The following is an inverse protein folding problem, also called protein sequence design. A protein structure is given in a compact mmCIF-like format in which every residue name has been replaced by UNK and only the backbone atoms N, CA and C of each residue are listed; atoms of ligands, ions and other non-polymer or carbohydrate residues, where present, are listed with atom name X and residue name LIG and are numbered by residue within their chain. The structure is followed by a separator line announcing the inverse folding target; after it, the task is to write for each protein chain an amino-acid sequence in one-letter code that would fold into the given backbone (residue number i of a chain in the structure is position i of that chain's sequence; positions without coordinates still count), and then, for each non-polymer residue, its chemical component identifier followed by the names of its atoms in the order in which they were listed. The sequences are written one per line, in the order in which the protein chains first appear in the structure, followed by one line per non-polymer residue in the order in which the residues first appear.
data_IF_989015797616
#
_entry.id   IF_989015797616
#
_cell.length_a   1.000
_cell.length_b   1.000
_cell.length_c   1.000
_cell.angle_alpha   90.00
_cell.angle_beta   90.00
_cell.angle_gamma   90.00
#
_symmetry.space_group_name_H-M   'P 1'
#
loop_
_entity.id
_entity.type
_entity.pdbx_description
1 polymer ?
#
# COMPACT_ATOMS: atom_id res chain seq x y z
N UNK A 1 22.65 50.54 -25.99
CA UNK A 1 23.09 49.35 -26.27
C UNK A 1 23.36 48.67 -24.98
N UNK A 2 22.80 48.07 -24.11
CA UNK A 2 23.31 47.58 -22.28
C UNK A 2 22.44 45.93 -22.66
N UNK A 3 23.37 44.97 -23.03
CA UNK A 3 22.95 43.45 -22.81
C UNK A 3 22.71 43.33 -21.44
N UNK A 4 21.28 43.14 -21.11
CA UNK A 4 21.62 42.16 -19.74
C UNK A 4 21.80 41.02 -19.79
N UNK A 5 22.58 40.52 -19.21
CA UNK A 5 23.26 39.09 -19.35
C UNK A 5 22.05 38.59 -17.86
N UNK A 6 21.25 37.26 -18.52
CA UNK A 6 20.90 36.75 -17.68
C UNK A 6 21.06 35.33 -17.30
N UNK A 7 21.48 35.11 -16.39
CA UNK A 7 21.89 33.97 -15.99
C UNK A 7 20.76 33.47 -15.58
N UNK A 8 20.51 32.31 -15.99
CA UNK A 8 19.58 31.05 -15.86
C UNK A 8 20.06 30.08 -14.74
N UNK A 9 20.12 30.25 -13.79
CA UNK A 9 20.81 29.50 -12.35
C UNK A 9 19.57 28.28 -12.43
N UNK A 10 19.92 27.06 -13.01
CA UNK A 10 18.65 26.14 -12.94
C UNK A 10 19.22 25.18 -11.56
N UNK A 11 18.37 25.95 -10.55
CA UNK A 11 18.58 25.09 -9.67
C UNK A 11 17.62 23.49 -9.76
N UNK A 12 18.88 22.63 -9.75
CA UNK A 12 17.84 21.19 -9.92
C UNK A 12 17.98 20.85 -8.18
N UNK A 13 16.80 20.57 -7.46
CA UNK A 13 16.03 19.67 -6.69
C UNK A 13 16.08 18.52 -6.89
N UNK A 14 17.68 17.76 -6.07
CA UNK A 14 17.75 16.09 -6.18
C UNK A 14 16.95 16.15 -4.88
N UNK A 15 15.74 15.48 -5.00
CA UNK A 15 14.70 14.95 -3.52
C UNK A 15 14.98 13.53 -4.09
N UNK A 16 16.28 13.26 -3.10
CA UNK A 16 16.79 11.98 -2.78
C UNK A 16 15.33 11.33 -1.89
N UNK A 17 14.50 10.67 -2.30
CA UNK A 17 13.17 10.16 -1.18
C UNK A 17 14.18 8.69 -0.77
N UNK A 18 14.84 8.90 0.37
CA UNK A 18 15.16 7.70 0.67
C UNK A 18 14.42 6.78 0.99
N UNK A 19 14.41 5.07 0.80
CA UNK A 19 13.43 4.85 0.48
C UNK A 19 13.87 4.09 2.34
N UNK A 20 13.50 4.37 3.16
CA UNK A 20 13.59 3.86 4.17
C UNK A 20 12.87 2.55 4.43
N UNK A 21 13.47 1.49 4.01
CA UNK A 21 12.63 0.06 4.23
C UNK A 21 12.51 -0.09 5.61
N UNK A 22 12.00 0.17 6.35
CA UNK A 22 11.53 -0.34 7.72
C UNK A 22 10.08 -1.46 7.72
N UNK A 23 11.40 -2.69 7.17
CA UNK A 23 10.83 -4.18 7.11
C UNK A 23 10.29 -4.38 8.43
N UNK A 24 8.83 -3.59 8.55
CA UNK A 24 7.80 -4.13 9.70
C UNK A 24 7.15 -5.64 9.43
N UNK A 25 8.30 -6.63 10.20
CA UNK A 25 7.40 -8.34 9.94
C UNK A 25 6.01 -8.47 10.18
N UNK A 26 5.22 -9.18 9.28
CA UNK A 26 4.36 -9.44 9.89
C UNK A 26 2.73 -9.16 8.63
N UNK A 27 3.02 -9.62 6.96
CA UNK A 27 2.50 -10.30 6.51
C UNK A 27 2.59 -10.72 5.16
N UNK A 28 2.60 -12.11 5.66
CA UNK A 28 3.09 -13.07 4.25
C UNK A 28 1.91 -12.66 3.21
N UNK A 29 2.57 -12.17 1.83
CA UNK A 29 1.44 -11.74 0.68
C UNK A 29 1.23 -10.30 0.76
N UNK A 30 2.35 -9.57 1.25
CA UNK A 30 2.20 -8.24 0.96
C UNK A 30 2.96 -7.93 -0.34
N UNK A 31 2.37 -7.45 -1.72
CA UNK A 31 3.03 -7.33 -3.25
C UNK A 31 3.57 -6.14 -2.92
N UNK A 32 2.99 -4.98 -2.48
CA UNK A 32 3.33 -3.59 -2.38
C UNK A 32 3.59 -3.05 -1.04
N UNK A 33 4.58 -2.35 -1.07
CA UNK A 33 4.24 -1.21 0.15
C UNK A 33 5.34 0.04 -0.09
N UNK A 34 4.70 1.35 -0.33
CA UNK A 34 5.17 2.55 -0.86
C UNK A 34 4.16 3.27 0.30
N UNK A 35 5.60 4.08 0.96
CA UNK A 35 5.20 5.22 2.17
C UNK A 35 5.08 6.57 1.12
N UNK A 36 3.91 7.42 1.21
CA UNK A 36 3.46 8.58 0.74
C UNK A 36 4.39 9.78 1.83
N UNK A 37 4.33 9.79 2.88
CA UNK A 37 4.73 10.52 3.97
C UNK A 37 5.25 10.25 5.43
N UNK A 38 6.66 10.37 5.98
CA UNK A 38 7.31 9.78 7.09
C UNK A 38 6.85 8.73 7.78
N UNK A 39 5.95 7.50 6.97
CA UNK A 39 6.25 6.32 7.32
C UNK A 39 4.38 6.57 7.67
N UNK A 40 4.03 7.28 7.61
CA UNK A 40 2.60 7.65 8.42
C UNK A 40 1.09 6.78 7.84
N UNK A 41 1.47 7.23 6.20
CA UNK A 41 0.53 6.39 5.41
C UNK A 41 1.16 5.89 4.50
N UNK A 42 0.90 4.94 3.42
CA UNK A 42 1.44 4.03 2.90
C UNK A 42 -0.05 3.44 1.51
N UNK A 43 0.50 3.39 0.43
CA UNK A 43 -0.02 2.80 -0.81
C UNK A 43 0.74 1.07 0.06
N UNK A 44 -0.11 0.28 -0.23
CA UNK A 44 -0.34 -0.97 0.11
C UNK A 44 -0.80 -1.84 -1.50
N UNK A 45 -0.30 -2.99 -1.48
CA UNK A 45 -0.94 -4.18 -2.40
C UNK A 45 -0.82 -5.15 -1.69
N UNK A 46 -2.37 -6.14 -1.98
CA UNK A 46 -1.99 -7.24 -1.36
C UNK A 46 -3.21 -8.29 -1.75
N UNK A 47 -3.12 -9.48 -1.78
CA UNK A 47 -4.52 -10.28 -2.56
C UNK A 47 -5.46 -10.12 -1.70
N UNK A 48 -6.53 -9.93 -1.83
CA UNK A 48 -7.62 -10.07 -0.89
C UNK A 48 -7.76 -11.72 -0.62
N UNK A 49 -8.70 -12.34 0.79
CA UNK A 49 -8.55 -12.94 1.79
C UNK A 49 -9.32 -13.88 0.53
N UNK A 50 -9.10 -15.39 0.85
CA UNK A 50 -9.98 -16.59 0.34
C UNK A 50 -11.36 -16.51 0.90
N UNK A 51 -12.15 -16.22 -0.02
CA UNK A 51 -13.98 -16.00 0.71
C UNK A 51 -14.20 -17.34 1.44
N UNK A 52 -13.96 -18.41 1.13
CA UNK A 52 -14.19 -19.87 2.01
C UNK A 52 -13.36 -19.47 3.43
N UNK A 53 -12.14 -18.88 3.52
CA UNK A 53 -12.01 -18.70 4.97
C UNK A 53 -12.06 -17.10 5.27
N UNK A 54 -12.88 -16.47 5.16
CA UNK A 54 -12.70 -15.16 5.48
C UNK A 54 -13.47 -14.99 6.92
N UNK A 55 -13.99 -16.09 7.20
CA UNK A 55 -15.06 -16.05 8.44
C UNK A 55 -14.31 -17.18 9.65
N UNK A 56 -12.96 -17.79 9.47
CA UNK A 56 -12.49 -18.20 10.08
C UNK A 56 -11.64 -17.69 11.15
N UNK A 57 -11.07 -18.33 11.59
CA UNK A 57 -9.88 -17.95 13.20
C UNK A 57 -8.60 -17.52 12.58
N UNK A 58 -8.85 -17.66 11.55
CA UNK A 58 -7.35 -18.10 10.50
C UNK A 58 -7.36 -17.55 9.10
N UNK A 59 -7.94 -16.67 8.57
CA UNK A 59 -8.09 -16.39 7.20
C UNK A 59 -6.75 -16.56 6.54
N UNK A 60 -6.64 -17.19 4.76
CA UNK A 60 -5.87 -17.04 3.95
C UNK A 60 -5.92 -16.27 3.14
N UNK A 61 -4.88 -15.38 2.68
CA UNK A 61 -4.58 -14.42 1.45
C UNK A 61 -4.63 -15.03 -0.14
N UNK A 62 -5.36 -14.79 -1.02
CA UNK A 62 -5.69 -15.77 -1.95
C UNK A 62 -4.29 -15.99 -2.63
N UNK A 63 -4.19 -16.48 -3.80
CA UNK A 63 -2.46 -16.33 -4.60
C UNK A 63 -2.68 -15.32 -5.60
N UNK A 64 -1.62 -14.41 -5.53
CA UNK A 64 -1.69 -12.88 -6.36
C UNK A 64 -1.82 -13.59 -7.88
N UNK A 65 -1.84 -14.60 -8.26
CA UNK A 65 -2.29 -15.06 -9.80
C UNK A 65 -3.47 -15.40 -9.77
N UNK A 66 -4.06 -15.88 -8.91
CA UNK A 66 -5.59 -16.30 -9.16
C UNK A 66 -6.61 -15.42 -8.39
N UNK A 67 -6.43 -14.15 -8.29
CA UNK A 67 -7.36 -13.50 -7.31
C UNK A 67 -7.47 -12.09 -7.13
N UNK A 68 -8.19 -11.15 -7.02
CA UNK A 68 -8.70 -9.90 -6.92
C UNK A 68 -7.31 -9.73 -6.16
N UNK A 69 -6.71 -7.99 -6.13
CA UNK A 69 -5.54 -7.58 -5.72
C UNK A 69 -5.98 -6.57 -5.42
N UNK A 70 -5.78 -6.10 -3.63
CA UNK A 70 -6.80 -5.03 -2.87
C UNK A 70 -5.33 -4.13 -2.85
N UNK A 71 -5.74 -2.77 -3.40
CA UNK A 71 -4.93 -1.60 -3.60
C UNK A 71 -5.57 -0.27 -2.02
N UNK A 72 -4.52 -0.69 -1.13
CA UNK A 72 -5.01 -0.01 -0.06
C UNK A 72 -4.25 1.52 -0.09
N UNK A 73 -4.69 2.31 0.55
CA UNK A 73 -4.57 3.69 1.21
C UNK A 73 -4.68 3.85 2.30
N UNK A 74 -3.61 3.72 3.22
CA UNK A 74 -4.00 3.60 4.91
C UNK A 74 -3.06 3.97 5.99
N UNK A 75 -2.84 3.45 7.10
CA UNK A 75 -1.45 3.31 8.12
C UNK A 75 -0.60 2.45 7.08
N UNK A 76 0.73 2.51 7.86
CA UNK A 76 1.94 2.16 7.04
C UNK A 76 2.15 0.10 7.69
N UNK A 77 1.18 0.30 9.08
CA UNK A 77 0.49 -0.91 9.85
C UNK A 77 -0.61 -1.83 9.62
N UNK A 78 -1.07 -1.26 8.90
CA UNK A 78 -1.99 -2.13 8.09
C UNK A 78 -1.82 -3.36 8.01
N UNK A 79 -2.42 -4.38 8.45
CA UNK A 79 -2.67 -6.00 8.40
C UNK A 79 -3.91 -6.49 7.49
N UNK A 80 -3.46 -6.96 6.32
CA UNK A 80 -4.27 -8.04 5.11
C UNK A 80 -5.16 -9.22 6.07
N UNK A 81 -4.44 -9.02 6.88
CA UNK A 81 -5.20 -10.13 7.63
C UNK A 81 -6.13 -9.70 9.20
N UNK A 82 -5.72 -8.60 9.33
CA UNK A 82 -6.69 -7.93 10.66
C UNK A 82 -7.57 -7.67 10.57
N UNK A 83 -8.39 -7.68 11.77
CA UNK A 83 -9.91 -7.76 11.71
C UNK A 83 -10.62 -6.42 11.04
N UNK A 84 -9.85 -5.45 10.78
CA UNK A 84 -10.52 -4.07 10.06
C UNK A 84 -10.77 -4.30 8.54
N UNK A 85 -9.64 -5.16 7.86
CA UNK A 85 -9.37 -5.48 6.37
C UNK A 85 -10.32 -7.13 6.56
N UNK A 86 -10.95 -7.58 7.63
CA UNK A 86 -11.61 -8.80 7.40
C UNK A 86 -12.86 -8.22 7.55
N UNK A 87 -13.33 -7.72 8.02
CA UNK A 87 -14.90 -6.66 8.41
C UNK A 87 -14.97 -6.12 6.33
N UNK A 88 -14.28 -5.15 6.32
CA UNK A 88 -14.18 -4.58 5.30
C UNK A 88 -14.84 -5.35 3.86
N UNK A 89 -13.64 -6.77 3.32
CA UNK A 89 -14.12 -7.60 2.55
C UNK A 89 -15.09 -8.42 3.21
N UNK A 90 -15.56 -8.68 4.14
CA UNK A 90 -16.90 -9.22 4.66
C UNK A 90 -18.26 -8.70 4.18
N UNK A 91 -17.94 -6.94 4.13
CA UNK A 91 -19.02 -6.19 4.00
C UNK A 91 -18.93 -6.12 2.42
N UNK A 92 -18.23 -6.13 1.80
CA UNK A 92 -18.13 -6.02 0.00
C UNK A 92 -18.73 -7.22 -0.34
N UNK A 93 -18.71 -8.40 -0.05
CA UNK A 93 -19.08 -9.80 -0.16
C UNK A 93 -20.61 -9.89 -0.12
N UNK A 94 -21.45 -9.19 1.22
CA UNK A 94 -22.40 -9.37 1.43
C UNK A 94 -23.52 -7.94 0.56
N UNK A 95 -22.44 -6.96 0.04
CA UNK A 95 -23.20 -5.85 -1.16
C UNK A 95 -22.94 -6.36 -2.56
N UNK A 96 -22.11 -7.20 -3.06
CA UNK A 96 -21.92 -8.11 -4.13
C UNK A 96 -23.31 -9.69 -4.40
N UNK A 97 -23.66 -10.18 -3.32
CA UNK A 97 -25.25 -10.84 -2.99
C UNK A 97 -26.13 -10.33 -3.40
#
# INVERSE_FOLDING_TARGET
MKTMKSVLLVLVLAGAMGSSIASAAGADGVILKEASTAGSYCHMKFPAIEERTLTWKRPVLMDPSEGDIIDFYGPCNHDPLGKDEIHAQLLDLQHRR
#
